data_IF_012012810303
#
_entry.id   IF_012012810303
#
_cell.length_a   1.000
_cell.length_b   1.000
_cell.length_c   1.000
_cell.angle_alpha   90.00
_cell.angle_beta   90.00
_cell.angle_gamma   90.00
#
_symmetry.space_group_name_H-M   'P 1'
#
loop_
_entity.id
_entity.type
_entity.pdbx_description
1 polymer ?
#
# COMPACT_ATOMS: atom_id res chain seq x y z
N UNK A 1 32.47 -10.75 -9.74
CA UNK A 1 31.50 -10.97 -8.99
C UNK A 1 30.31 -11.16 -9.34
N UNK A 2 29.36 -11.78 -10.68
CA UNK A 2 28.68 -12.49 -10.74
C UNK A 2 28.47 -13.83 -10.33
N UNK A 3 29.88 -14.50 -10.25
CA UNK A 3 30.49 -15.86 -9.73
C UNK A 3 30.52 -15.90 -8.25
N UNK A 4 30.70 -14.82 -7.25
CA UNK A 4 31.15 -14.57 -6.24
C UNK A 4 29.51 -14.39 -6.00
N UNK A 5 28.88 -13.43 -5.71
CA UNK A 5 27.19 -13.64 -5.89
C UNK A 5 26.73 -15.20 -5.73
N UNK A 6 26.61 -15.58 -6.61
CA UNK A 6 26.41 -17.32 -7.38
C UNK A 6 27.03 -17.92 -5.70
N UNK A 7 27.92 -17.45 -5.51
CA UNK A 7 28.57 -18.51 -4.44
C UNK A 7 28.26 -18.23 -2.89
N UNK A 8 27.88 -16.81 -2.63
CA UNK A 8 27.33 -16.39 -1.55
C UNK A 8 25.62 -16.35 -1.31
N UNK A 9 24.82 -17.25 -2.92
CA UNK A 9 23.51 -17.36 -2.35
C UNK A 9 23.45 -18.97 -2.54
N UNK A 10 24.81 -19.69 -3.46
CA UNK A 10 24.78 -20.79 -2.72
C UNK A 10 25.26 -21.11 -1.66
N UNK A 11 25.91 -20.73 -0.41
CA UNK A 11 25.83 -20.65 0.53
C UNK A 11 24.88 -20.83 1.38
N UNK A 12 23.70 -19.71 1.37
CA UNK A 12 22.77 -19.79 1.47
C UNK A 12 21.53 -20.74 1.40
N UNK A 13 21.74 -21.41 0.00
CA UNK A 13 20.87 -22.59 -0.50
C UNK A 13 19.96 -22.15 -1.54
N UNK A 14 20.46 -20.53 -1.97
CA UNK A 14 19.66 -20.40 -3.28
C UNK A 14 20.60 -20.35 -4.39
N UNK A 15 19.81 -21.41 -5.39
CA UNK A 15 20.13 -21.47 -6.62
C UNK A 15 20.61 -20.62 -7.41
N UNK A 16 21.17 -19.67 -7.94
CA UNK A 16 21.28 -18.73 -8.40
C UNK A 16 21.52 -19.08 -10.32
N UNK A 17 21.21 -18.96 -11.36
CA UNK A 17 21.86 -18.89 -12.62
C UNK A 17 22.18 -17.46 -13.57
N UNK A 18 22.76 -17.27 -14.30
CA UNK A 18 23.04 -15.87 -14.93
C UNK A 18 21.15 -15.55 -15.43
N UNK A 19 20.93 -16.17 -15.91
CA UNK A 19 19.27 -15.82 -16.48
C UNK A 19 18.62 -15.30 -15.22
N UNK A 20 18.67 -15.95 -13.92
CA UNK A 20 18.01 -15.11 -13.05
C UNK A 20 18.17 -13.74 -12.60
N UNK A 21 19.51 -14.12 -12.66
CA UNK A 21 20.29 -12.22 -12.13
C UNK A 21 19.99 -11.40 -13.27
N UNK A 22 20.40 -11.72 -14.55
CA UNK A 22 19.89 -10.98 -15.47
C UNK A 22 17.97 -10.65 -15.28
N UNK A 23 17.77 -11.88 -14.93
CA UNK A 23 15.57 -11.24 -15.06
C UNK A 23 15.65 -10.15 -13.80
N UNK A 24 16.58 -10.71 -12.48
CA UNK A 24 16.36 -9.53 -11.04
C UNK A 24 16.77 -8.29 -11.49
N UNK A 25 17.91 -8.30 -12.34
CA UNK A 25 18.04 -6.67 -13.23
C UNK A 25 17.11 -6.01 -13.69
N UNK A 26 16.56 -6.56 -14.53
CA UNK A 26 15.92 -6.71 -15.87
C UNK A 26 14.62 -6.04 -14.86
N UNK A 27 14.20 -6.52 -13.76
CA UNK A 27 12.72 -6.15 -13.03
C UNK A 27 13.46 -4.86 -12.46
N UNK A 28 14.43 -4.42 -12.09
CA UNK A 28 15.05 -3.67 -11.18
C UNK A 28 15.09 -3.67 -9.75
N UNK A 29 15.33 -5.18 -9.45
CA UNK A 29 15.13 -5.33 -7.76
C UNK A 29 16.86 -5.98 -7.15
N UNK A 30 17.43 -5.87 -8.39
CA UNK A 30 19.44 -5.66 -8.34
C UNK A 30 19.20 -4.42 -8.79
N UNK A 31 20.45 -3.80 -8.59
CA UNK A 31 21.09 -2.72 -9.28
C UNK A 31 22.76 -3.16 -9.15
N UNK A 32 23.06 -3.02 -10.72
CA UNK A 32 24.80 -3.32 -10.54
C UNK A 32 25.32 -1.97 -10.82
N UNK A 33 26.22 -1.71 -10.26
CA UNK A 33 27.04 -0.68 -11.03
C UNK A 33 27.89 -1.05 -11.74
N UNK A 34 27.79 -0.16 -13.16
CA UNK A 34 28.62 -0.36 -14.46
C UNK A 34 29.75 0.69 -14.06
N UNK A 35 30.85 -0.35 -14.25
CA UNK A 35 32.33 -0.12 -14.02
C UNK A 35 32.89 -0.15 -15.47
N UNK A 36 33.25 0.81 -16.42
CA UNK A 36 33.62 0.67 -17.49
C UNK A 36 35.29 0.16 -17.04
N UNK A 37 36.05 -0.75 -17.26
CA UNK A 37 36.54 -1.12 -17.42
C UNK A 37 37.00 -0.56 -18.73
N UNK A 38 38.59 0.36 -18.33
CA UNK A 38 39.36 1.33 -19.30
C UNK A 38 39.76 0.40 -20.69
N UNK A 39 39.10 -0.08 -21.72
CA UNK A 39 39.72 0.55 -23.24
C UNK A 39 38.03 -0.21 -23.80
N UNK A 40 37.88 0.47 -24.78
CA UNK A 40 37.16 0.47 -25.73
C UNK A 40 37.64 -0.62 -26.85
N UNK A 41 37.50 -1.56 -26.89
CA UNK A 41 36.89 -2.51 -28.02
C UNK A 41 36.39 -3.99 -27.64
N UNK A 42 37.27 -4.41 -26.51
CA UNK A 42 37.43 -6.28 -26.03
C UNK A 42 36.58 -6.64 -24.80
N UNK A 43 35.92 -5.72 -23.94
CA UNK A 43 35.27 -6.02 -22.45
C UNK A 43 34.40 -5.60 -22.52
N UNK A 44 32.93 -6.24 -22.73
CA UNK A 44 31.35 -5.77 -22.66
C UNK A 44 31.82 -5.10 -20.68
N UNK A 45 30.69 -4.16 -20.44
CA UNK A 45 30.33 -3.33 -19.29
C UNK A 45 30.06 -4.85 -18.74
N UNK A 46 30.69 -4.61 -17.20
CA UNK A 46 30.87 -5.04 -15.67
C UNK A 46 29.83 -4.61 -15.10
N UNK A 47 28.42 -5.27 -14.51
CA UNK A 47 27.82 -4.98 -13.34
C UNK A 47 28.71 -5.64 -12.37
N UNK A 48 28.75 -4.68 -11.29
CA UNK A 48 29.27 -4.98 -9.40
C UNK A 48 28.06 -4.86 -8.76
N UNK A 49 27.78 -6.06 -7.92
CA UNK A 49 26.72 -5.56 -7.42
C UNK A 49 27.27 -5.25 -5.80
N UNK A 50 26.52 -4.53 -5.06
CA UNK A 50 26.67 -4.36 -3.83
C UNK A 50 26.31 -5.50 -2.67
N UNK A 51 27.16 -5.44 -1.42
CA UNK A 51 27.30 -6.22 -0.52
C UNK A 51 25.25 -6.76 0.13
N UNK A 52 24.72 -5.83 0.10
CA UNK A 52 23.26 -5.86 0.69
C UNK A 52 22.25 -7.00 -0.99
N UNK A 53 22.88 -6.95 -2.04
CA UNK A 53 22.52 -7.75 -2.74
C UNK A 53 22.20 -9.34 -2.57
N UNK A 54 22.90 -9.51 -1.78
CA UNK A 54 22.99 -10.84 -0.94
C UNK A 54 21.45 -11.30 -0.19
N UNK A 55 20.89 -9.86 0.37
CA UNK A 55 20.19 -9.89 1.40
C UNK A 55 18.75 -9.45 0.19
N UNK A 56 19.25 -9.08 -0.36
CA UNK A 56 17.56 -8.18 -1.45
C UNK A 56 17.54 -10.00 -1.75
N UNK A 57 18.51 -10.78 -2.58
CA UNK A 57 18.22 -11.88 -3.31
C UNK A 57 17.83 -13.06 -2.02
N UNK A 58 17.89 -13.04 -0.74
CA UNK A 58 17.00 -13.80 0.08
C UNK A 58 16.03 -13.41 0.00
N UNK A 59 15.52 -11.98 0.19
CA UNK A 59 14.28 -11.70 0.20
C UNK A 59 13.13 -12.01 -0.87
N UNK A 60 13.88 -11.96 -2.16
CA UNK A 60 13.26 -12.06 -3.56
C UNK A 60 12.81 -14.02 -3.06
N UNK A 61 13.64 -14.73 -2.92
CA UNK A 61 13.76 -16.25 -2.86
C UNK A 61 12.21 -16.52 -1.79
N UNK A 62 12.26 -16.11 -0.54
CA UNK A 62 11.29 -16.51 0.13
C UNK A 62 9.88 -15.35 -0.73
N UNK A 63 9.49 -14.54 -1.34
CA UNK A 63 8.44 -14.11 -1.66
C UNK A 63 8.41 -14.61 -3.27
N UNK A 64 9.27 -15.78 -3.81
CA UNK A 64 8.94 -17.06 -4.62
C UNK A 64 8.36 -17.93 -3.90
N UNK A 65 8.16 -18.55 -2.80
CA UNK A 65 7.47 -19.20 -1.36
C UNK A 65 6.12 -18.37 -1.58
N UNK A 66 5.93 -17.03 -1.75
CA UNK A 66 4.83 -16.42 -1.49
C UNK A 66 3.37 -16.56 -2.44
N UNK A 67 2.93 -17.79 -2.30
CA UNK A 67 1.46 -17.61 -3.98
C UNK A 67 0.88 -16.61 -3.95
N UNK A 68 0.30 -15.44 -3.11
CA UNK A 68 -0.39 -14.62 -3.62
C UNK A 68 0.53 -13.04 -4.14
N UNK A 69 2.00 -13.16 -4.12
CA UNK A 69 2.80 -12.93 -5.25
C UNK A 69 2.37 -13.13 -6.26
N UNK A 70 1.48 -12.59 -7.54
CA UNK A 70 1.50 -13.77 -8.61
C UNK A 70 2.63 -12.92 -9.85
N UNK A 71 3.44 -11.94 -9.87
CA UNK A 71 4.31 -11.60 -10.86
C UNK A 71 5.19 -10.84 -9.35
N UNK A 72 6.85 -11.75 -9.74
CA UNK A 72 7.93 -11.51 -9.42
C UNK A 72 8.67 -10.18 -9.73
N UNK A 73 7.87 -9.51 -10.74
CA UNK A 73 8.80 -7.88 -10.73
C UNK A 73 7.46 -6.60 -9.94
N UNK A 74 6.66 -7.40 -8.90
CA UNK A 74 6.29 -6.90 -8.17
C UNK A 74 6.94 -6.90 -6.67
N UNK A 75 7.74 -7.54 -6.49
CA UNK A 75 8.84 -7.71 -5.41
C UNK A 75 9.70 -6.27 -5.88
N UNK A 76 9.64 -5.70 -6.67
CA UNK A 76 10.19 -3.94 -6.32
C UNK A 76 9.92 -3.48 -5.32
N UNK A 77 8.24 -3.14 -5.11
CA UNK A 77 7.47 -2.44 -4.18
C UNK A 77 7.93 -3.01 -2.86
N UNK A 78 8.15 -3.88 -2.48
CA UNK A 78 8.42 -4.87 -1.18
C UNK A 78 10.03 -4.57 -0.54
N UNK A 79 10.92 -4.77 -1.93
CA UNK A 79 11.85 -4.05 -1.57
C UNK A 79 12.39 -2.71 -1.26
N UNK A 80 11.75 -2.30 -1.99
CA UNK A 80 12.24 -0.51 -2.23
C UNK A 80 10.98 -0.61 -0.18
N UNK A 81 10.04 -0.57 -0.05
CA UNK A 81 9.75 -0.47 1.32
C UNK A 81 10.38 -1.08 2.49
N UNK A 82 11.53 -2.44 1.78
CA UNK A 82 11.76 -2.72 3.32
C UNK A 82 13.30 -2.24 3.39
N UNK A 83 13.64 -1.48 2.36
CA UNK A 83 14.58 -0.65 2.50
C UNK A 83 15.99 -0.81 1.69
N UNK A 84 15.47 -2.21 0.74
CA UNK A 84 16.38 -2.58 -0.19
C UNK A 84 16.73 -1.53 -1.60
N UNK A 85 17.63 -1.27 -2.17
CA UNK A 85 18.49 -0.83 -3.11
C UNK A 85 17.56 -1.17 -4.61
N UNK A 86 16.78 -0.87 -5.49
CA UNK A 86 16.29 -0.69 -6.48
C UNK A 86 16.37 0.25 -7.39
N UNK A 87 16.32 -0.27 -8.22
CA UNK A 87 16.22 0.58 -9.86
C UNK A 87 15.44 1.75 -9.50
N UNK A 88 15.72 2.96 -9.17
CA UNK A 88 14.09 4.09 -9.22
C UNK A 88 13.71 4.28 -10.46
N UNK A 89 14.19 3.93 -11.72
CA UNK A 89 13.68 4.18 -12.75
C UNK A 89 12.49 3.23 -12.95
N UNK A 90 12.75 2.07 -13.08
CA UNK A 90 11.88 0.80 -13.16
C UNK A 90 11.04 0.65 -12.04
N UNK A 91 11.34 1.19 -10.56
CA UNK A 91 10.44 1.73 -9.83
C UNK A 91 9.29 2.65 -9.97
N UNK A 92 9.54 3.70 -10.90
CA UNK A 92 9.21 5.00 -11.19
C UNK A 92 8.08 4.79 -12.32
N UNK A 93 8.26 3.82 -13.48
CA UNK A 93 7.84 3.16 -14.59
C UNK A 93 7.00 2.29 -14.66
N UNK A 94 6.85 1.26 -12.89
CA UNK A 94 6.04 0.28 -12.53
C UNK A 94 4.68 1.24 -11.76
N UNK A 95 5.21 2.46 -11.11
CA UNK A 95 4.03 3.02 -10.44
C UNK A 95 3.21 3.68 -11.45
N UNK A 96 4.12 4.18 -12.56
CA UNK A 96 2.80 4.80 -13.85
C UNK A 96 2.28 3.99 -14.29
N UNK A 97 2.35 2.77 -14.78
CA UNK A 97 1.99 2.22 -15.13
C UNK A 97 0.18 1.42 -14.13
N UNK A 98 0.34 1.43 -12.86
CA UNK A 98 0.26 1.10 -11.78
C UNK A 98 -1.32 2.25 -11.59
N UNK A 99 -0.62 3.70 -11.64
CA UNK A 99 -1.66 4.42 -11.57
C UNK A 99 -2.48 5.15 -12.71
N UNK A 100 -1.74 4.99 -14.11
CA UNK A 100 -2.76 4.28 -15.31
C UNK A 100 -4.24 3.70 -15.52
N UNK A 101 -3.44 2.55 -14.85
CA UNK A 101 -4.51 1.50 -14.38
C UNK A 101 -5.96 1.68 -13.36
N UNK A 102 -5.28 2.62 -12.69
CA UNK A 102 -5.92 2.76 -11.04
C UNK A 102 -7.24 4.27 -11.81
N UNK A 103 -6.55 5.25 -12.55
CA UNK A 103 -7.03 5.84 -13.18
C UNK A 103 -8.45 5.35 -14.19
N UNK A 104 -7.95 4.48 -15.15
CA UNK A 104 -8.62 3.77 -15.89
C UNK A 104 -9.92 3.47 -15.59
N UNK A 105 -9.50 2.44 -14.37
CA UNK A 105 -10.80 1.38 -13.42
C UNK A 105 -11.50 2.85 -12.98
N UNK A 106 -11.14 3.98 -12.33
CA UNK A 106 -12.01 4.54 -11.96
C UNK A 106 -12.70 5.17 -12.54
N UNK A 107 -12.15 5.92 -14.34
CA UNK A 107 -13.05 6.61 -15.21
C UNK A 107 -14.14 5.27 -15.57
N UNK A 108 -14.10 4.18 -15.78
CA UNK A 108 -14.68 3.50 -16.57
C UNK A 108 -16.12 2.81 -15.41
N UNK A 109 -15.63 3.33 -14.09
CA UNK A 109 -16.54 3.07 -12.59
C UNK A 109 -17.47 4.29 -13.17
N UNK A 110 -16.89 5.14 -12.63
CA UNK A 110 -17.67 6.76 -12.15
C UNK A 110 -18.66 6.84 -13.29
N UNK A 111 -18.64 6.44 -14.50
CA UNK A 111 -19.64 6.54 -15.27
C UNK A 111 -21.36 6.22 -15.20
N UNK A 112 -20.93 5.42 -13.91
CA UNK A 112 -22.07 4.65 -13.62
C UNK A 112 -22.87 5.40 -12.18
N UNK A 113 -22.15 6.12 -11.73
CA UNK A 113 -22.40 7.27 -10.18
C UNK A 113 -23.46 7.90 -10.75
N UNK A 114 -23.75 8.62 -11.68
CA UNK A 114 -25.14 9.26 -11.93
C UNK A 114 -26.27 8.91 -11.42
N UNK A 115 -26.81 7.52 -11.50
CA UNK A 115 -27.56 6.53 -11.33
C UNK A 115 -27.25 5.57 -10.28
N UNK A 116 -27.63 5.34 -8.54
CA UNK A 116 -27.44 4.14 -7.89
C UNK A 116 -27.78 3.23 -8.02
N UNK A 117 -28.86 3.11 -9.03
CA UNK A 117 -29.98 1.53 -9.21
C UNK A 117 -28.49 1.11 -10.69
N UNK A 118 -28.39 1.60 -11.70
CA UNK A 118 -27.05 1.41 -12.51
C UNK A 118 -26.30 1.03 -12.32
N UNK A 119 -25.71 1.81 -10.92
CA UNK A 119 -24.04 1.37 -10.53
C UNK A 119 -24.44 0.02 -10.18
N UNK A 120 -25.46 0.16 -9.24
CA UNK A 120 -25.69 -1.66 -8.07
C UNK A 120 -25.77 -2.57 -9.62
N UNK A 121 -26.75 -2.80 -10.15
CA UNK A 121 -26.73 -3.36 -11.46
C UNK A 121 -25.13 -3.94 -12.06
N UNK A 122 -24.66 -2.85 -12.20
CA UNK A 122 -23.56 -2.92 -12.97
C UNK A 122 -22.02 -3.82 -11.69
N UNK A 123 -22.69 -3.72 -11.09
CA UNK A 123 -22.04 -4.41 -9.38
C UNK A 123 -22.22 -6.03 -9.42
N UNK A 124 -23.43 -5.62 -9.24
CA UNK A 124 -24.11 -7.17 -9.39
C UNK A 124 -23.90 -7.94 -10.61
N UNK A 125 -23.47 -7.72 -11.86
CA UNK A 125 -23.76 -8.13 -13.03
C UNK A 125 -21.88 -8.70 -13.20
N UNK A 126 -21.10 -8.08 -12.17
CA UNK A 126 -19.60 -8.24 -12.33
C UNK A 126 -19.19 -9.07 -11.28
N UNK A 127 -20.01 -9.43 -10.25
CA UNK A 127 -20.24 -10.33 -9.28
C UNK A 127 -20.70 -11.75 -9.53
N UNK A 128 -21.85 -11.43 -10.62
CA UNK A 128 -21.94 -13.20 -11.05
C UNK A 128 -21.54 -14.46 -11.65
N UNK A 129 -21.43 -15.16 -11.01
CA UNK A 129 -20.32 -16.42 -11.08
C UNK A 129 -18.74 -16.10 -10.35
N UNK A 130 -18.57 -15.21 -9.39
CA UNK A 130 -17.98 -15.22 -8.68
C UNK A 130 -18.33 -15.94 -7.09
N UNK A 131 -18.93 -15.73 -6.83
CA UNK A 131 -19.58 -16.58 -5.42
C UNK A 131 -20.10 -17.90 -4.92
N UNK A 132 -18.55 -18.57 -4.28
CA UNK A 132 -18.44 -20.11 -4.17
C UNK A 132 -20.13 -20.43 -3.83
N UNK A 133 -20.68 -20.96 -4.79
CA UNK A 133 -21.34 -21.75 -4.67
C UNK A 133 -22.17 -22.71 -3.60
N UNK A 134 -22.37 -22.66 -2.16
CA UNK A 134 -22.18 -23.81 -1.37
C UNK A 134 -23.59 -24.59 -1.94
N UNK A 135 -23.22 -26.21 -2.12
CA UNK A 135 -23.60 -27.10 -2.19
C UNK A 135 -25.05 -26.99 -1.09
N UNK A 136 -25.68 -26.95 -1.50
CA UNK A 136 -27.46 -26.63 -1.21
C UNK A 136 -28.13 -25.62 -1.70
N UNK A 137 -29.04 -25.67 -0.61
CA UNK A 137 -30.58 -24.10 -0.45
C UNK A 137 -29.89 -23.20 0.32
N UNK A 138 -29.74 -22.06 0.32
CA UNK A 138 -29.19 -21.34 1.33
C UNK A 138 -30.51 -21.03 2.19
N UNK A 139 -30.14 -20.64 3.31
CA UNK A 139 -31.34 -20.34 4.38
C UNK A 139 -31.47 -19.06 3.81
N UNK A 140 -32.62 -18.58 4.41
CA UNK A 140 -33.45 -17.25 4.31
C UNK A 140 -32.71 -15.95 4.83
N UNK A 141 -32.56 -16.39 6.14
CA UNK A 141 -31.52 -15.71 6.89
C UNK A 141 -30.00 -15.22 6.38
N UNK A 142 -29.51 -16.37 5.87
CA UNK A 142 -27.92 -15.86 5.09
C UNK A 142 -27.98 -15.18 4.07
N UNK A 143 -28.97 -15.26 3.05
CA UNK A 143 -29.77 -14.75 1.79
C UNK A 143 -29.54 -13.03 2.29
N UNK A 144 -30.63 -13.32 3.40
CA UNK A 144 -30.75 -11.70 3.70
C UNK A 144 -29.49 -10.90 4.27
N UNK A 145 -28.32 -11.66 4.98
CA UNK A 145 -26.88 -11.19 5.36
C UNK A 145 -26.43 -10.67 4.30
N UNK A 146 -26.21 -11.83 3.38
CA UNK A 146 -25.68 -11.32 1.46
C UNK A 146 -25.99 -10.36 1.24
N UNK A 147 -27.56 -10.27 1.07
CA UNK A 147 -28.14 -8.67 0.47
C UNK A 147 -27.54 -7.48 1.23
N UNK A 148 -27.65 -7.39 2.74
CA UNK A 148 -27.10 -6.62 3.41
C UNK A 148 -25.58 -6.25 2.91
N UNK A 149 -25.08 -6.69 3.11
CA UNK A 149 -23.46 -6.84 2.82
C UNK A 149 -23.50 -6.05 1.76
N UNK A 150 -23.96 -6.49 0.96
CA UNK A 150 -23.84 -6.09 -0.61
C UNK A 150 -24.31 -5.20 -0.55
N UNK A 151 -25.65 -4.58 -0.19
CA UNK A 151 -26.00 -2.86 -0.37
C UNK A 151 -24.74 -1.96 0.59
N UNK A 152 -24.50 -2.31 1.87
CA UNK A 152 -23.56 -1.54 2.30
C UNK A 152 -22.31 -1.35 1.50
N UNK A 153 -22.18 -2.76 1.08
CA UNK A 153 -20.66 -2.70 0.18
C UNK A 153 -20.72 -1.64 -1.02
N UNK A 154 -21.50 -1.61 -1.75
CA UNK A 154 -21.93 -0.77 -3.30
C UNK A 154 -22.87 0.33 -2.70
N UNK A 155 -23.24 0.81 -1.84
CA UNK A 155 -23.36 2.19 -1.52
C UNK A 155 -22.07 2.85 -1.06
N UNK A 156 -21.17 1.97 -0.43
CA UNK A 156 -19.63 2.35 0.07
C UNK A 156 -18.89 2.80 -1.17
N UNK A 157 -19.26 1.58 -1.89
CA UNK A 157 -18.40 1.59 -3.59
C UNK A 157 -19.10 2.89 -4.51
N UNK A 158 -20.10 3.27 -4.52
CA UNK A 158 -21.07 4.04 -5.44
C UNK A 158 -20.32 5.82 -4.30
N UNK A 159 -20.30 6.12 -3.12
CA UNK A 159 -19.93 7.03 -2.55
C UNK A 159 -18.35 7.57 -2.75
N UNK A 160 -17.88 6.14 -2.98
CA UNK A 160 -16.13 6.16 -3.35
C UNK A 160 -16.24 7.01 -4.80
N UNK A 161 -16.87 6.06 -5.91
CA UNK A 161 -17.10 6.68 -7.04
C UNK A 161 -18.01 7.88 -7.35
N UNK A 162 -18.59 8.53 -6.88
CA UNK A 162 -19.13 9.88 -6.94
C UNK A 162 -17.49 10.75 -6.56
N UNK A 163 -17.10 10.57 -5.91
CA UNK A 163 -15.60 11.20 -4.75
C UNK A 163 -14.94 11.20 -6.28
N UNK A 164 -14.64 9.84 -6.18
CA UNK A 164 -13.42 10.20 -7.51
C UNK A 164 -13.99 10.40 -8.90
N UNK A 165 -15.16 10.78 -9.55
CA UNK A 165 -15.64 10.73 -10.55
C UNK A 165 -15.23 12.81 -10.61
N UNK A 166 -15.35 13.47 -9.26
CA UNK A 166 -15.26 14.86 -9.03
C UNK A 166 -13.95 15.06 -9.19
N UNK A 167 -12.85 13.96 -8.02
CA UNK A 167 -11.08 14.11 -8.44
C UNK A 167 -10.47 14.53 -9.75
N UNK A 168 -12.06 13.42 -10.59
CA UNK A 168 -10.78 13.26 -11.95
C UNK A 168 -11.62 15.10 -12.86
N UNK A 169 -12.47 15.43 -12.71
CA UNK A 169 -13.25 16.57 -12.66
C UNK A 169 -12.69 17.44 -12.78
N UNK A 170 -11.42 17.57 -11.43
CA UNK A 170 -10.62 18.70 -11.28
C UNK A 170 -10.87 19.26 -9.63
N UNK A 171 -12.22 19.03 -9.20
CA UNK A 171 -12.55 19.75 -8.09
C UNK A 171 -13.74 18.59 -7.08
N UNK A 172 -13.57 18.31 -5.67
CA UNK A 172 -14.21 17.66 -4.88
C UNK A 172 -15.44 18.93 -4.40
N UNK A 173 -16.90 18.80 -4.42
CA UNK A 173 -18.06 19.32 -3.53
C UNK A 173 -18.01 19.21 -2.27
N UNK A 174 -18.45 20.03 -1.50
CA UNK A 174 -19.16 19.47 -0.27
C UNK A 174 -19.53 18.83 0.12
N UNK A 175 -20.71 18.56 -0.61
CA UNK A 175 -22.08 17.47 -0.62
C UNK A 175 -20.88 16.28 -0.55
N UNK A 176 -20.23 15.71 -1.95
CA UNK A 176 -19.94 14.81 -2.24
C UNK A 176 -19.07 14.50 -1.32
N UNK A 177 -17.96 15.42 -1.10
CA UNK A 177 -16.76 15.27 0.00
C UNK A 177 -17.69 14.79 1.76
N UNK A 178 -18.83 15.16 2.17
CA UNK A 178 -19.25 15.05 3.58
C UNK A 178 -20.12 13.78 3.56
N UNK A 179 -20.94 13.33 1.97
CA UNK A 179 -21.69 12.16 1.77
C UNK A 179 -20.51 11.14 1.71
N UNK A 180 -18.94 11.40 1.98
CA UNK A 180 -17.95 10.46 1.23
C UNK A 180 -17.61 10.08 3.16
N UNK A 181 -17.29 11.14 3.20
CA UNK A 181 -16.86 11.12 4.90
C UNK A 181 -17.53 10.44 6.43
N UNK A 182 -18.14 10.82 6.00
CA UNK A 182 -19.65 10.32 6.47
C UNK A 182 -20.15 9.29 6.58
N UNK A 183 -19.68 8.27 5.36
CA UNK A 183 -19.71 6.94 4.89
C UNK A 183 -18.76 6.36 6.21
N UNK A 184 -17.91 6.86 7.12
CA UNK A 184 -16.96 6.33 7.45
C UNK A 184 -17.29 6.66 8.90
N UNK A 185 -17.42 5.78 9.86
CA UNK A 185 -17.71 5.57 11.35
C UNK A 185 -16.67 6.38 12.07
N UNK A 186 -15.46 5.90 11.55
CA UNK A 186 -14.41 7.19 12.10
C UNK A 186 -13.89 8.07 12.09
N UNK A 187 -14.80 9.06 10.96
CA UNK A 187 -14.08 9.86 10.59
C UNK A 187 -15.39 11.34 11.09
N UNK A 188 -16.06 11.24 11.64
CA UNK A 188 -17.62 11.99 12.35
C UNK A 188 -17.20 13.40 12.62
N UNK A 189 -16.20 13.88 13.26
CA UNK A 189 -16.12 14.99 13.86
C UNK A 189 -15.74 16.18 13.18
N UNK A 190 -16.52 17.45 12.78
CA UNK A 190 -17.04 18.04 11.95
C UNK A 190 -16.01 19.31 11.76
N UNK A 191 -15.30 19.90 12.57
CA UNK A 191 -14.26 21.10 12.36
C UNK A 191 -13.59 21.01 11.23
N UNK A 192 -13.01 19.63 10.95
CA UNK A 192 -12.08 19.50 10.20
C UNK A 192 -11.83 19.28 8.80
N UNK A 193 -13.33 18.59 8.48
CA UNK A 193 -13.68 18.62 6.79
C UNK A 193 -13.65 19.99 6.31
N UNK A 194 -13.53 20.91 5.95
CA UNK A 194 -13.64 21.99 5.65
C UNK A 194 -12.53 22.31 4.91
N UNK A 195 -11.20 22.51 5.79
CA UNK A 195 -9.80 22.47 5.70
C UNK A 195 -8.86 21.50 4.87
N UNK A 196 -9.49 20.45 5.37
CA UNK A 196 -9.68 19.18 4.40
C UNK A 196 -9.67 19.21 2.93
N UNK A 197 -10.69 19.33 2.47
CA UNK A 197 -11.47 19.93 1.47
C UNK A 197 -11.01 20.58 0.76
N UNK A 198 -10.54 22.07 1.12
CA UNK A 198 -9.78 22.77 0.50
C UNK A 198 -8.37 23.05 0.32
N UNK A 199 -7.79 21.70 0.97
CA UNK A 199 -6.38 21.41 1.00
C UNK A 199 -6.49 20.05 -0.40
N UNK A 200 -7.38 19.34 -0.46
CA UNK A 200 -7.56 18.16 -1.48
C UNK A 200 -7.87 19.06 -2.62
N UNK A 201 -8.98 20.20 -2.70
CA UNK A 201 -8.46 20.55 -3.60
C UNK A 201 -7.78 21.66 -4.48
N UNK A 202 -7.13 21.73 -3.55
CA UNK A 202 -5.78 22.95 -4.37
C UNK A 202 -4.98 21.92 -4.61
N UNK A 203 -4.72 20.33 -4.26
CA UNK A 203 -4.06 19.53 -4.71
C UNK A 203 -4.52 18.79 -6.02
N UNK A 204 -5.67 18.99 -6.58
CA UNK A 204 -6.42 18.45 -7.31
C UNK A 204 -6.32 19.75 -8.66
N UNK A 205 -6.62 20.74 -8.52
CA UNK A 205 -6.33 22.07 -8.92
C UNK A 205 -4.84 21.99 -9.89
N UNK A 206 -4.06 21.55 -8.96
CA UNK A 206 -2.86 21.65 -9.65
C UNK A 206 -2.52 20.69 -10.30
N UNK A 207 -3.07 19.44 -10.75
CA UNK A 207 -2.99 18.11 -11.55
C UNK A 207 -2.09 17.03 -10.49
N UNK A 208 -1.47 17.69 -9.47
CA UNK A 208 -0.14 17.44 -9.07
C UNK A 208 -0.50 15.73 -8.96
N UNK A 209 -1.61 15.59 -8.59
CA UNK A 209 -1.41 13.90 -8.16
C UNK A 209 -1.37 12.91 -9.96
N UNK A 210 -1.97 13.47 -10.59
CA UNK A 210 -1.99 12.94 -12.01
C UNK A 210 -1.16 12.96 -12.59
N UNK A 211 -0.19 13.46 -12.02
CA UNK A 211 1.08 13.58 -13.11
C UNK A 211 2.21 13.80 -11.70
N UNK A 212 2.31 13.41 -10.67
CA UNK A 212 3.09 13.19 -9.76
C UNK A 212 4.28 12.05 -10.11
N UNK A 213 3.97 10.94 -10.34
CA UNK A 213 4.95 10.22 -10.66
C UNK A 213 5.38 10.38 -11.96
N UNK A 214 4.46 10.69 -13.09
CA UNK A 214 5.46 11.33 -14.31
C UNK A 214 6.28 12.83 -14.34
N UNK A 215 6.25 13.22 -13.10
CA UNK A 215 7.23 15.00 -12.70
C UNK A 215 8.21 14.37 -11.54
N UNK A 216 7.33 12.80 -10.66
CA UNK A 216 8.99 12.52 -10.19
C UNK A 216 10.29 12.49 -10.27
N UNK A 217 10.95 13.01 -9.43
CA UNK A 217 12.93 12.56 -9.86
C UNK A 217 13.01 12.40 -8.46
N UNK A 218 14.23 11.67 -8.61
CA UNK A 218 15.15 11.01 -7.50
C UNK A 218 14.89 11.61 -6.31
N UNK A 219 14.82 12.41 -6.26
CA UNK A 219 14.36 12.92 -4.14
C UNK A 219 13.49 12.66 -3.71
N UNK A 220 12.68 12.81 -4.99
CA UNK A 220 10.81 12.46 -4.16
C UNK A 220 10.92 10.56 -3.39
N UNK A 221 11.92 9.98 -4.17
CA UNK A 221 12.21 8.62 -3.88
C UNK A 221 12.92 8.00 -2.53
N UNK A 222 14.23 9.31 -2.50
CA UNK A 222 14.94 9.70 -1.43
C UNK A 222 14.02 9.63 -0.09
N UNK A 223 13.35 10.85 -0.20
CA UNK A 223 12.35 11.30 0.78
C UNK A 223 11.41 10.53 1.16
N UNK A 224 10.41 9.53 0.18
CA UNK A 224 9.61 8.16 0.77
C UNK A 224 10.25 7.51 1.44
N UNK A 225 11.72 7.13 0.67
CA UNK A 225 12.32 5.96 1.86
C UNK A 225 12.45 6.47 3.25
N UNK A 226 13.04 8.32 3.34
CA UNK A 226 13.51 8.54 4.42
C UNK A 226 12.10 8.38 5.32
N UNK A 227 10.93 8.59 5.06
CA UNK A 227 9.72 8.84 5.85
C UNK A 227 9.59 7.15 6.08
N UNK A 228 9.77 6.35 5.37
CA UNK A 228 9.28 4.73 5.20
C UNK A 228 10.23 4.43 7.08
N UNK A 229 11.45 4.92 6.82
CA UNK A 229 12.37 4.25 7.84
C UNK A 229 11.97 5.19 9.11
N UNK A 230 11.46 6.29 9.31
CA UNK A 230 11.06 7.35 10.30
C UNK A 230 9.79 5.84 10.70
N UNK A 231 8.86 6.01 10.03
CA UNK A 231 7.61 5.51 10.13
C UNK A 231 8.05 3.99 10.71
N UNK A 232 8.77 3.30 10.53
CA UNK A 232 9.15 2.14 11.35
C UNK A 232 10.09 1.71 12.54
N UNK A 233 10.70 3.10 13.12
CA UNK A 233 11.22 3.67 14.41
C UNK A 233 9.78 3.90 15.03
N UNK A 234 8.54 4.19 14.53
CA UNK A 234 7.35 4.66 15.51
C UNK A 234 6.54 3.17 15.78
N UNK A 235 6.77 2.28 14.55
CA UNK A 235 6.42 1.08 14.69
C UNK A 235 7.51 -0.12 15.86
N UNK A 236 8.40 0.08 15.51
CA UNK A 236 9.41 -0.34 16.77
C UNK A 236 8.73 -0.13 18.38
N UNK A 237 8.13 0.99 18.75
CA UNK A 237 7.69 1.43 19.60
C UNK A 237 6.44 0.37 20.21
N UNK A 238 5.46 -0.14 18.99
CA UNK A 238 4.48 -0.96 19.09
C UNK A 238 5.19 -2.76 19.65
N UNK A 239 5.88 -2.57 18.34
CA UNK A 239 7.01 -4.03 18.24
C UNK A 239 7.72 -4.02 20.00
N UNK A 240 8.16 -3.12 20.29
CA UNK A 240 8.88 -3.57 21.74
C UNK A 240 7.73 -4.16 23.09
N UNK A 241 6.33 -3.20 22.80
CA UNK A 241 5.93 -3.39 23.81
C UNK A 241 4.88 -4.32 24.01
N UNK A 242 4.50 -5.12 22.74
CA UNK A 242 3.61 -5.89 22.45
C UNK A 242 4.17 -7.19 21.75
N UNK A 243 5.18 -7.33 21.12
CA UNK A 243 5.89 -8.09 20.01
C UNK A 243 5.31 -8.46 18.56
N UNK A 244 4.28 -8.09 18.60
CA UNK A 244 3.41 -7.50 17.06
C UNK A 244 2.65 -7.07 16.93
N UNK A 245 1.57 -6.06 15.81
CA UNK A 245 0.36 -5.38 15.83
C UNK A 245 -0.89 -6.49 15.90
N UNK A 246 -0.44 -8.07 15.90
CA UNK A 246 -1.49 -8.36 16.08
C UNK A 246 -2.00 -9.02 17.63
N UNK A 247 -0.97 -8.73 18.72
CA UNK A 247 -1.27 -8.68 19.83
C UNK A 247 -1.48 -7.79 20.72
N UNK A 248 -1.93 -6.41 20.09
CA UNK A 248 -2.18 -5.09 20.87
C UNK A 248 -3.92 -5.65 20.82
N UNK A 249 -4.02 -5.50 22.26
CA UNK A 249 -5.47 -5.80 22.66
C UNK A 249 -6.86 -4.99 21.78
N UNK A 250 -7.59 -5.36 21.42
CA UNK A 250 -8.44 -4.97 20.59
C UNK A 250 -8.43 -4.79 19.23
N UNK A 251 -7.10 -3.87 18.73
CA UNK A 251 -6.40 -3.50 17.92
C UNK A 251 -6.34 -4.77 16.84
N UNK A 252 -5.39 -6.06 17.12
CA UNK A 252 -5.34 -7.49 16.97
C UNK A 252 -6.70 -7.91 16.59
N UNK A 253 -7.62 -8.36 17.46
CA UNK A 253 -8.98 -8.72 17.06
C UNK A 253 -9.33 -8.24 15.99
N UNK A 254 -9.32 -6.99 15.48
CA UNK A 254 -9.90 -6.49 14.06
C UNK A 254 -8.84 -6.53 13.17
N UNK A 255 -7.32 -6.30 13.66
CA UNK A 255 -7.39 -6.81 12.17
C UNK A 255 -7.08 -8.35 11.45
N UNK A 256 -7.30 -9.45 12.96
CA UNK A 256 -7.43 -10.90 12.23
C UNK A 256 -9.27 -10.65 11.68
N UNK A 257 -10.23 -9.89 11.86
CA UNK A 257 -11.12 -9.99 11.39
C UNK A 257 -10.63 -9.29 9.92
N UNK A 258 -10.62 -8.41 9.84
CA UNK A 258 -10.02 -7.73 8.79
C UNK A 258 -9.35 -8.82 7.85
N UNK A 259 -8.61 -9.69 7.98
CA UNK A 259 -8.18 -10.51 7.02
C UNK A 259 -9.05 -11.74 6.79
N UNK A 260 -9.81 -12.36 7.70
CA UNK A 260 -10.53 -12.69 7.66
C UNK A 260 -11.58 -12.63 6.90
N UNK A 261 -11.99 -11.40 6.60
CA UNK A 261 -13.35 -11.09 5.97
C UNK A 261 -12.68 -10.50 4.20
N UNK A 262 -11.72 -10.20 4.60
CA UNK A 262 -10.99 -9.73 3.01
C UNK A 262 -10.00 -10.65 2.29
N UNK A 263 -9.93 -11.89 2.95
CA UNK A 263 -8.99 -13.02 3.04
C UNK A 263 -7.54 -12.84 2.81
N UNK A 264 -7.14 -11.91 2.92
CA UNK A 264 -5.81 -11.36 3.05
C UNK A 264 -5.41 -12.05 4.23
N UNK A 265 -4.02 -13.05 3.91
CA UNK A 265 -3.22 -13.41 4.32
C UNK A 265 -1.73 -12.35 4.99
N UNK A 266 -2.38 -12.00 5.96
CA UNK A 266 -0.81 -10.55 6.69
C UNK A 266 -0.80 -9.86 5.72
N UNK A 267 -1.59 -8.56 6.51
CA UNK A 267 -1.79 -7.21 4.96
C UNK A 267 -0.06 -7.21 5.37
N UNK A 268 0.59 -6.98 6.03
CA UNK A 268 2.00 -6.70 6.15
C UNK A 268 2.79 -7.43 4.35
N UNK A 269 2.60 -8.41 4.23
CA UNK A 269 2.66 -9.30 3.14
C UNK A 269 2.35 -8.89 1.69
N UNK A 270 2.14 -8.03 1.17
CA UNK A 270 0.78 -7.74 0.09
C UNK A 270 1.43 -6.74 -0.82
N UNK A 271 2.48 -7.13 -1.76
CA UNK A 271 2.52 -5.70 -2.42
C UNK A 271 1.74 -4.52 -3.15
N UNK A 272 0.55 -5.16 -3.40
CA UNK A 272 -0.11 -3.87 -3.71
C UNK A 272 -0.95 -2.92 -2.43
N UNK A 273 -0.44 -3.17 -1.51
CA UNK A 273 -0.67 -2.22 0.06
C UNK A 273 0.50 -1.13 0.00
N UNK A 274 2.21 -1.87 -0.35
CA UNK A 274 3.03 -1.19 -0.64
C UNK A 274 2.99 -0.24 -1.52
N UNK A 275 2.45 -0.44 -2.78
CA UNK A 275 2.55 -0.09 -3.83
C UNK A 275 1.18 1.31 -3.96
N UNK A 276 0.42 1.03 -3.30
CA UNK A 276 -0.48 2.16 -3.32
C UNK A 276 0.09 3.26 -2.22
N UNK A 277 0.63 2.71 -1.06
CA UNK A 277 1.48 3.54 0.36
C UNK A 277 2.23 4.61 -0.81
N UNK A 278 3.01 3.45 -1.41
CA UNK A 278 4.04 4.57 -2.02
C UNK A 278 3.74 5.66 -3.20
N UNK A 279 3.03 5.21 -3.85
CA UNK A 279 2.25 6.14 -4.65
C UNK A 279 1.33 7.32 -3.88
N UNK A 280 1.03 7.40 -2.88
CA UNK A 280 0.52 7.86 -2.09
C UNK A 280 1.28 8.92 -1.32
N UNK A 281 2.79 8.10 -1.02
CA UNK A 281 3.89 9.36 -0.46
C UNK A 281 4.13 10.68 -1.56
N UNK A 282 4.25 9.41 -3.03
CA UNK A 282 5.02 10.16 -4.15
C UNK A 282 3.81 11.23 -4.48
N UNK A 283 2.92 11.01 -4.44
CA UNK A 283 1.68 11.30 -5.55
C UNK A 283 1.40 13.00 -4.52
N UNK A 284 0.95 12.96 -3.22
CA UNK A 284 0.76 13.70 -1.75
C UNK A 284 1.76 14.81 -1.48
N UNK A 285 2.91 14.81 -2.09
CA UNK A 285 4.24 15.70 -2.38
C UNK A 285 4.12 16.37 -0.69
N UNK A 286 3.80 15.68 0.28
CA UNK A 286 3.60 15.45 1.24
C UNK A 286 5.18 14.99 2.64
N UNK A 287 5.59 14.27 1.84
CA UNK A 287 6.18 13.25 2.23
C UNK A 287 7.26 13.95 3.21
N UNK A 288 8.30 14.95 2.28
CA UNK A 288 8.72 15.55 3.48
C UNK A 288 8.42 16.76 4.87
N UNK A 289 7.32 16.77 4.67
CA UNK A 289 6.41 17.69 5.35
C UNK A 289 6.04 17.27 6.90
N UNK A 290 5.60 15.10 6.43
CA UNK A 290 5.54 14.24 7.43
C UNK A 290 7.13 14.04 8.00
N UNK A 291 7.57 14.01 7.36
CA UNK A 291 9.18 13.35 8.01
C UNK A 291 9.48 14.95 8.92
N UNK A 292 8.91 15.78 8.85
CA UNK A 292 9.91 17.09 9.35
C UNK A 292 8.71 16.48 10.58
N UNK A 293 7.58 16.66 10.66
CA UNK A 293 6.53 16.73 11.74
C UNK A 293 7.17 15.14 12.68
N UNK A 294 6.94 14.25 12.02
CA UNK A 294 7.90 13.18 12.82
C UNK A 294 8.77 13.01 13.20
N UNK A 295 9.73 13.53 12.91
CA UNK A 295 10.61 13.92 13.57
C UNK A 295 10.99 14.93 14.67
N UNK A 296 9.98 15.66 15.07
CA UNK A 296 9.56 16.06 15.94
C UNK A 296 9.81 15.34 17.44
N UNK A 297 10.74 15.57 18.54
CA UNK A 297 10.82 14.59 19.61
C UNK A 297 9.70 14.82 20.16
N UNK A 298 8.65 15.50 20.40
CA UNK A 298 7.43 15.82 21.27
C UNK A 298 5.87 14.75 20.72
N UNK A 299 6.28 14.69 18.98
CA UNK A 299 5.48 13.56 18.29
C UNK A 299 5.78 12.30 18.80
N UNK A 300 6.88 11.84 18.75
CA UNK A 300 7.43 10.50 18.89
C UNK A 300 7.25 10.22 20.35
N UNK A 301 7.18 11.07 21.48
CA UNK A 301 7.32 10.69 23.11
C UNK A 301 5.37 10.79 23.30
N UNK A 302 4.98 11.69 22.69
CA UNK A 302 3.74 11.41 22.61
C UNK A 302 2.83 10.33 21.96
N UNK A 303 3.53 9.48 20.53
CA UNK A 303 3.09 8.02 20.40
C UNK A 303 3.58 7.08 21.31
N UNK A 304 4.66 7.06 21.89
CA UNK A 304 4.67 6.27 23.05
C UNK A 304 4.10 6.35 24.21
N UNK A 305 3.59 7.23 24.58
CA UNK A 305 2.64 7.28 25.32
C UNK A 305 1.79 6.25 25.11
N UNK A 306 1.05 7.07 24.03
CA UNK A 306 -0.33 6.31 23.48
C UNK A 306 0.05 5.04 23.06
N UNK A 307 0.82 4.37 23.04
CA UNK A 307 1.71 3.03 22.60
C UNK A 307 1.66 2.41 23.81
N UNK A 308 1.99 2.96 25.00
CA UNK A 308 1.70 2.70 26.55
C UNK A 308 0.53 2.46 27.26
N UNK A 309 -0.50 3.23 26.45
CA UNK A 309 -1.62 3.57 27.43
C UNK A 309 -2.57 2.24 26.89
N UNK A 310 -2.38 2.07 25.08
CA UNK A 310 -3.05 0.82 24.80
C UNK A 310 -3.31 -0.61 25.92
N UNK A 311 -2.25 -0.43 26.94
CA UNK A 311 -2.12 -1.85 27.68
C UNK A 311 -3.35 -1.79 28.51
N UNK A 312 -3.35 -1.05 29.41
CA UNK A 312 -4.22 -0.74 30.65
C UNK A 312 -5.37 -0.61 30.70
N UNK A 313 -6.45 -1.09 29.61
CA UNK A 313 -7.76 -1.13 29.30
C UNK A 313 -7.92 -2.76 29.88
N UNK A 314 -7.36 -3.36 30.23
CA UNK A 314 -7.68 -4.83 30.83
C UNK A 314 -7.63 -4.55 32.45
N UNK A 315 -8.67 -4.45 33.35
CA UNK A 315 -9.77 -5.05 34.24
C UNK A 315 -10.02 -4.15 35.03
N UNK A 316 -10.65 -2.65 34.71
CA UNK A 316 -11.74 -2.06 35.20
C UNK A 316 -12.68 -1.97 34.71
N UNK A 317 -13.61 -3.65 35.23
CA UNK A 317 -15.00 -2.76 35.18
C UNK A 317 -15.73 -1.88 36.24
N UNK A 318 -15.64 -0.89 34.91
CA UNK A 318 -16.69 -0.36 35.96
C UNK A 318 -17.77 -0.51 36.55
N UNK A 319 -18.09 -1.26 37.64
CA UNK A 319 -19.27 -1.87 38.49
C UNK A 319 -19.75 -0.07 39.25
N UNK A 320 -20.31 0.11 37.71
CA UNK A 320 -21.79 1.19 38.03
C UNK A 320 -22.69 1.03 39.14
N UNK A 321 -22.31 0.73 40.56
CA UNK A 321 -23.39 0.30 41.58
C UNK A 321 -23.77 1.46 42.19
N UNK A 322 -24.41 2.39 42.40
CA UNK A 322 -24.85 3.63 42.91
C UNK A 322 -26.71 3.69 42.00
#
# INVERSE_FOLDING_TARGET
MKKELKAQAKSRGIELNDKKIERYVGYGLLIGNKTSEGNASRTGVVKLFDERSIDAICLINELNENKNIRRQQDYIYVLFWRGYPVDLEKLRIRLLEYQTKLIQWFEDRSEYTYDQSEFMDMILSENVGKLPRKVGRPSKQFLARENVEFQETADALFKTGKLFRELLNGTITQGVFREFIQSKSTLSDEPHEELLLQHVNRWIKENAWMNAIKTSNVQDYKDCYELIALLKEYWLVIKQQYGDIYSIPGVGDILNILEEHFHISKLADQPFIYRFVILIFISGGFSRKLTEFLSLPSVYQGWKSIVSDLGSTSGEEVRING
#
